data_IF_131666790224
#
_entry.id   IF_131666790224
#
_cell.length_a   1.000
_cell.length_b   1.000
_cell.length_c   1.000
_cell.angle_alpha   90.00
_cell.angle_beta   90.00
_cell.angle_gamma   90.00
#
_symmetry.space_group_name_H-M   'P 1'
#
loop_
_entity.id
_entity.type
_entity.pdbx_description
1 polymer ?
#
# COMPACT_ATOMS: atom_id res chain seq x y z
N UNK A 1 -11.62 4.20 17.51
CA UNK A 1 -10.55 3.43 16.04
C UNK A 1 -9.32 3.57 15.99
N UNK A 2 -8.81 2.65 15.94
CA UNK A 2 -7.24 2.25 16.14
C UNK A 2 -6.42 3.66 14.69
N UNK A 3 -6.07 4.05 14.50
CA UNK A 3 -4.94 4.66 13.49
C UNK A 3 -4.35 3.43 12.61
N UNK A 4 -4.22 3.71 11.55
CA UNK A 4 -4.04 2.72 10.65
C UNK A 4 -2.15 2.48 11.14
N UNK A 5 -1.52 1.72 10.58
CA UNK A 5 0.08 1.50 10.78
C UNK A 5 0.56 2.17 9.97
N UNK A 6 2.06 2.41 10.07
CA UNK A 6 2.83 3.26 8.88
C UNK A 6 2.73 2.27 7.79
N UNK A 7 3.02 0.80 8.19
CA UNK A 7 3.04 -0.10 7.29
C UNK A 7 1.79 -0.06 6.23
N UNK A 8 0.62 -0.41 7.04
CA UNK A 8 -0.59 -0.16 6.38
C UNK A 8 -0.75 0.72 5.73
N UNK A 9 -0.35 2.27 6.29
CA UNK A 9 -0.30 3.28 5.38
C UNK A 9 0.33 3.36 3.94
N UNK A 10 1.61 2.50 4.41
CA UNK A 10 2.71 2.59 2.68
C UNK A 10 2.24 1.02 1.80
N UNK A 11 1.55 0.31 2.65
CA UNK A 11 0.86 -1.01 1.38
C UNK A 11 0.07 -0.45 0.76
N UNK A 12 -1.24 0.72 1.46
CA UNK A 12 -2.30 1.45 0.53
C UNK A 12 -1.79 1.82 -0.42
N UNK A 13 -0.41 3.02 -0.22
CA UNK A 13 0.01 3.92 -1.16
C UNK A 13 0.60 2.55 -2.30
N UNK A 14 1.07 1.76 -2.23
CA UNK A 14 1.52 1.05 -2.80
C UNK A 14 0.70 0.29 -3.68
N UNK A 15 -0.08 -0.21 -2.97
CA UNK A 15 -1.57 -0.72 -3.99
C UNK A 15 -2.47 0.02 -4.91
N UNK A 16 -2.34 1.49 -4.31
CA UNK A 16 -3.63 2.50 -5.16
C UNK A 16 -2.18 3.22 -6.53
N UNK A 17 -1.27 2.99 -6.11
CA UNK A 17 0.21 3.72 -7.11
C UNK A 17 0.46 2.53 -8.36
N UNK A 18 0.10 1.32 -7.80
CA UNK A 18 0.48 -0.27 -8.92
C UNK A 18 -0.66 -0.28 -9.53
N UNK A 19 -1.91 0.26 -9.34
CA UNK A 19 -2.74 -0.28 -9.95
C UNK A 19 -3.21 1.20 -10.67
N UNK A 20 -3.17 2.30 -10.62
CA UNK A 20 -2.84 3.29 -11.51
C UNK A 20 -1.37 3.16 -12.00
N UNK A 21 -0.36 2.95 -12.41
CA UNK A 21 0.73 2.50 -13.25
C UNK A 21 0.53 1.28 -14.00
N UNK A 22 -0.11 0.21 -13.34
CA UNK A 22 -0.43 -0.89 -14.40
C UNK A 22 -0.50 -0.97 -15.91
N UNK A 23 -1.56 -0.16 -16.06
CA UNK A 23 -1.76 0.53 -17.62
C UNK A 23 -1.03 0.97 -18.27
N UNK A 24 -0.11 1.99 -18.00
CA UNK A 24 0.97 2.33 -18.55
C UNK A 24 1.95 1.95 -18.74
N UNK A 25 2.11 0.90 -18.44
CA UNK A 25 3.25 -0.32 -18.32
C UNK A 25 2.19 -1.74 -19.38
N UNK A 26 1.56 -1.58 -19.72
CA UNK A 26 0.55 -2.76 -20.57
C UNK A 26 0.22 -3.82 -19.61
N UNK A 27 -0.17 -3.23 -18.60
CA UNK A 27 -0.13 -4.65 -17.53
C UNK A 27 -1.76 -4.48 -16.86
N UNK A 28 -2.44 -5.55 -16.53
CA UNK A 28 -3.71 -5.49 -16.05
C UNK A 28 -3.16 -6.08 -14.63
N UNK A 29 -3.93 -5.97 -13.69
CA UNK A 29 -3.69 -6.13 -11.86
C UNK A 29 -4.65 -7.63 -11.97
N UNK A 30 -4.50 -8.37 -10.53
CA UNK A 30 -5.75 -9.27 -11.10
C UNK A 30 -6.69 -8.64 -10.29
N UNK A 31 -8.20 -8.65 -11.28
CA UNK A 31 -9.25 -8.44 -10.77
C UNK A 31 -9.98 -8.62 -9.50
N UNK A 32 -9.33 -9.65 -8.47
CA UNK A 32 -9.55 -9.60 -6.98
C UNK A 32 -9.12 -9.09 -6.44
N UNK A 33 -7.74 -7.86 -6.77
CA UNK A 33 -7.19 -7.15 -5.74
C UNK A 33 -7.00 -4.99 -6.82
N UNK A 34 -7.47 -5.57 -8.09
CA UNK A 34 -7.91 -4.53 -9.01
C UNK A 34 -9.02 -3.54 -8.70
N UNK A 35 -8.73 -3.06 -7.37
CA UNK A 35 -10.24 -2.50 -6.31
C UNK A 35 -9.47 -1.18 -5.26
N UNK A 36 -10.88 -0.41 -5.17
CA UNK A 36 -10.48 0.43 -3.99
C UNK A 36 -9.74 -0.51 -2.73
N UNK A 37 -8.89 0.51 -2.35
CA UNK A 37 -7.97 0.03 -1.24
C UNK A 37 -9.31 -0.75 -0.03
N UNK A 38 -10.41 -0.03 0.58
CA UNK A 38 -11.64 -0.21 1.22
C UNK A 38 -11.74 -1.76 0.75
N UNK A 39 -11.92 -1.90 -0.45
CA UNK A 39 -12.71 -3.11 -1.34
C UNK A 39 -11.85 -4.66 -0.96
N UNK A 40 -10.05 -4.24 -1.24
CA UNK A 40 -9.91 -5.24 -1.32
C UNK A 40 -9.81 -6.71 -0.21
N UNK A 41 -9.53 -7.63 -0.63
CA UNK A 41 -9.70 -8.79 0.33
C UNK A 41 -8.51 -8.84 1.55
N UNK A 42 -9.65 -8.94 2.90
CA UNK A 42 -8.42 -8.72 3.57
C UNK A 42 -7.18 -9.60 3.88
N UNK A 43 -7.16 -10.91 2.69
CA UNK A 43 -6.28 -11.85 3.69
C UNK A 43 -5.05 -11.01 2.46
N UNK A 44 -5.41 -10.15 0.82
CA UNK A 44 -4.62 -9.87 0.08
C UNK A 44 -3.88 -8.29 1.06
N UNK A 45 -5.09 -7.75 1.58
CA UNK A 45 -4.51 -6.68 2.27
C UNK A 45 -3.51 -6.95 3.39
N UNK A 46 -3.62 -8.24 3.80
CA UNK A 46 -2.33 -8.55 5.02
C UNK A 46 -1.21 -8.69 4.85
N UNK A 47 -1.53 -9.73 3.08
CA UNK A 47 0.06 -9.58 2.86
C UNK A 47 0.52 -9.03 2.53
N UNK A 48 0.42 -7.69 1.86
CA UNK A 48 0.93 -6.37 1.55
C UNK A 48 1.25 -5.99 2.89
N UNK A 49 0.83 -5.97 3.93
CA UNK A 49 1.08 -5.02 5.09
C UNK A 49 2.05 -5.71 5.65
N UNK A 50 1.89 -6.97 5.83
CA UNK A 50 3.61 -8.19 6.44
C UNK A 50 4.55 -8.18 5.64
N UNK A 51 4.25 -7.44 3.95
CA UNK A 51 5.49 -7.39 3.17
C UNK A 51 6.46 -6.07 3.58
N UNK A 52 5.52 -4.99 3.49
CA UNK A 52 5.74 -3.32 3.74
C UNK A 52 6.26 -3.97 5.47
N UNK A 53 6.08 -4.68 6.37
CA UNK A 53 6.73 -4.48 7.60
C UNK A 53 7.98 -5.15 7.37
N UNK A 54 7.95 -6.06 6.97
CA UNK A 54 9.46 -6.67 6.92
C UNK A 54 10.53 -5.76 5.86
N UNK A 55 10.17 -5.01 4.94
CA UNK A 55 11.01 -4.25 4.24
C UNK A 55 11.32 -3.37 5.38
N UNK A 56 10.29 -2.28 6.07
CA UNK A 56 10.82 -1.59 6.93
C UNK A 56 12.05 -2.14 8.35
N UNK A 57 11.67 -3.41 8.70
CA UNK A 57 12.22 -3.66 9.83
C UNK A 57 13.71 -3.81 9.19
N UNK A 58 13.94 -4.62 8.04
CA UNK A 58 15.21 -4.47 7.23
C UNK A 58 16.01 -2.92 6.89
N UNK A 59 15.11 -1.88 6.62
CA UNK A 59 15.48 -0.82 6.62
C UNK A 59 15.74 -1.20 4.98
N UNK A 60 14.99 -1.79 4.36
CA UNK A 60 15.44 -1.02 2.76
C UNK A 60 14.50 -0.13 2.39
N UNK A 61 13.33 0.07 3.18
CA UNK A 61 12.41 1.26 2.60
C UNK A 61 12.47 2.18 4.29
N UNK A 62 11.74 3.51 4.23
CA UNK A 62 11.80 4.36 4.92
C UNK A 62 9.96 5.14 5.11
N UNK A 63 9.35 4.95 6.53
CA UNK A 63 7.97 5.56 6.33
C UNK A 63 8.59 6.80 6.57
N UNK A 64 8.69 7.60 5.70
CA UNK A 64 8.41 9.16 5.94
C UNK A 64 7.10 9.80 6.32
N UNK A 65 7.24 9.59 7.29
CA UNK A 65 5.57 10.85 7.87
C UNK A 65 6.09 12.15 7.13
N UNK A 66 6.11 12.55 5.81
CA UNK A 66 5.75 14.00 5.42
C UNK A 66 4.64 14.30 6.08
N UNK A 67 5.41 15.74 7.17
CA UNK A 67 4.70 16.50 7.69
C UNK A 67 3.62 17.30 7.25
N UNK A 68 2.16 16.74 7.37
CA UNK A 68 1.11 17.90 6.93
C UNK A 68 1.40 19.31 7.10
N UNK A 69 2.57 20.35 6.19
CA UNK A 69 2.32 21.78 6.20
C UNK A 69 1.48 21.83 5.42
N UNK A 70 0.06 21.86 6.07
CA UNK A 70 -0.99 22.78 5.40
C UNK A 70 -0.78 24.61 5.68
N UNK A 71 -0.74 25.57 4.39
CA UNK A 71 -0.49 26.54 4.92
C UNK A 71 -1.84 27.32 6.02
#
# INVERSE_FOLDING_TARGET
>A
MQQPSAAEQVAQQFHETYERLAPDHGYRTREASARPWADVPDTNKRLMVAVVEELLARGVIAAETVPRRYP
#
